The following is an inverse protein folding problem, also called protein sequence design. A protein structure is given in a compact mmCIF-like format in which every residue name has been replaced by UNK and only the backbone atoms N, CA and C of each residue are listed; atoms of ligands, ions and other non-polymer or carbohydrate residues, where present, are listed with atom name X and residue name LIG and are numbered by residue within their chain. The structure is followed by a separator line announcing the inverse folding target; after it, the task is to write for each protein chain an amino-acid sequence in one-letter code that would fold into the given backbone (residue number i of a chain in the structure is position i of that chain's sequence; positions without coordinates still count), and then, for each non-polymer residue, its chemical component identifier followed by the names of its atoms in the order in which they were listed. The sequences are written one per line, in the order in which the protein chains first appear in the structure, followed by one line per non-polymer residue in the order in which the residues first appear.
data_IF_650125256132
#
_entry.id   IF_650125256132
#
_cell.length_a   1.000
_cell.length_b   1.000
_cell.length_c   1.000
_cell.angle_alpha   90.00
_cell.angle_beta   90.00
_cell.angle_gamma   90.00
#
_symmetry.space_group_name_H-M   'P 1'
#
loop_
_entity.id
_entity.type
_entity.pdbx_description
1 polymer ?
#
# COMPACT_ATOMS: atom_id res chain seq x y z
N UNK A 1 25.82 13.30 67.83
CA UNK A 1 25.34 12.02 66.18
C UNK A 1 25.19 12.70 64.92
N UNK A 2 26.14 12.08 64.52
CA UNK A 2 27.47 12.16 63.02
C UNK A 2 25.84 12.67 62.08
N UNK A 3 25.91 13.87 62.06
CA UNK A 3 24.77 14.35 60.47
C UNK A 3 25.08 13.69 59.05
N UNK A 4 26.37 13.07 58.94
CA UNK A 4 27.12 12.20 57.37
C UNK A 4 26.31 10.81 57.92
N UNK A 5 26.28 10.49 59.41
CA UNK A 5 25.93 8.94 59.36
C UNK A 5 23.95 8.64 58.95
N UNK A 6 23.41 9.65 59.32
CA UNK A 6 22.26 10.08 59.12
C UNK A 6 21.60 10.07 57.38
N UNK A 7 22.47 11.37 56.92
CA UNK A 7 21.96 11.58 56.07
C UNK A 7 22.51 10.10 54.96
N UNK A 8 23.28 9.10 55.26
CA UNK A 8 23.76 8.32 54.31
C UNK A 8 22.57 7.45 54.71
N UNK A 9 22.37 6.79 55.86
CA UNK A 9 20.66 6.42 55.98
C UNK A 9 19.74 6.28 55.22
N UNK A 10 19.57 7.90 55.11
CA UNK A 10 18.56 8.28 54.75
C UNK A 10 18.56 8.08 53.06
N UNK A 11 20.05 8.21 52.10
CA UNK A 11 19.78 8.10 51.05
C UNK A 11 19.89 6.73 51.00
N UNK A 12 20.36 5.86 52.13
CA UNK A 12 20.42 4.21 51.49
C UNK A 12 18.44 3.69 51.68
N UNK A 13 17.85 4.20 52.29
CA UNK A 13 16.46 4.08 52.54
C UNK A 13 15.77 4.54 51.21
N UNK A 14 16.23 5.72 50.76
CA UNK A 14 15.35 5.88 49.45
C UNK A 14 16.00 5.33 48.35
N UNK A 15 17.18 5.14 48.10
CA UNK A 15 17.87 4.08 47.01
C UNK A 15 16.95 2.90 47.03
N UNK A 16 17.05 1.90 48.07
CA UNK A 16 16.29 0.68 48.48
C UNK A 16 15.04 0.48 48.17
N UNK A 17 14.16 1.69 48.79
CA UNK A 17 12.79 1.81 48.46
C UNK A 17 12.53 2.50 47.09
N UNK A 18 13.36 3.06 46.23
CA UNK A 18 13.12 3.07 44.78
C UNK A 18 13.33 1.75 44.20
N UNK A 19 14.03 1.04 44.39
CA UNK A 19 14.32 -0.58 43.78
C UNK A 19 13.12 -1.08 43.92
N UNK A 20 12.96 -1.21 45.10
CA UNK A 20 11.76 -2.34 45.35
C UNK A 20 10.39 -1.95 45.31
N UNK A 21 10.17 -0.73 44.86
CA UNK A 21 8.97 0.15 44.23
C UNK A 21 9.19 -0.33 42.42
N UNK A 22 10.57 0.25 42.13
CA UNK A 22 10.64 -0.02 40.50
C UNK A 22 10.42 -1.94 40.17
N UNK A 23 10.88 -2.35 40.80
CA UNK A 23 10.29 -4.41 41.22
C UNK A 23 8.93 -4.59 41.21
N UNK A 24 7.96 -4.37 42.07
CA UNK A 24 6.50 -4.01 41.98
C UNK A 24 5.65 -3.55 40.73
N UNK A 25 6.38 -2.04 40.37
CA UNK A 25 5.58 -2.17 39.36
C UNK A 25 5.88 -2.70 37.93
N UNK A 26 7.36 -3.26 37.83
CA UNK A 26 7.10 -4.41 36.97
C UNK A 26 7.04 -5.55 36.90
N UNK A 27 6.88 -5.69 38.65
CA UNK A 27 6.45 -7.43 38.43
C UNK A 27 4.59 -7.08 38.22
N UNK A 28 4.07 -5.98 38.90
CA UNK A 28 2.32 -5.71 38.77
C UNK A 28 2.17 -5.33 37.22
N UNK A 29 3.01 -4.98 36.10
CA UNK A 29 3.04 -4.16 35.24
C UNK A 29 2.95 -5.35 34.43
N UNK A 30 3.71 -6.78 34.01
CA UNK A 30 4.21 -7.82 33.84
C UNK A 30 2.68 -8.88 34.07
N UNK A 31 2.22 -8.33 35.58
CA UNK A 31 0.54 -9.44 35.74
C UNK A 31 -0.65 -8.45 35.10
N UNK A 32 -0.58 -7.69 35.02
CA UNK A 32 -1.83 -6.30 34.42
C UNK A 32 -1.43 -6.82 32.93
N UNK A 33 -0.53 -7.23 32.03
CA UNK A 33 -0.40 -7.43 30.81
C UNK A 33 -0.49 -9.12 30.91
N UNK A 34 -0.79 -10.03 31.52
CA UNK A 34 -1.46 -11.16 31.58
C UNK A 34 -3.02 -11.11 31.54
N UNK A 35 -3.51 -10.35 32.09
CA UNK A 35 -4.69 -10.27 32.70
C UNK A 35 -5.58 -9.60 31.46
N UNK A 36 -5.42 -8.47 30.63
CA UNK A 36 -5.86 -7.81 29.56
C UNK A 36 -5.40 -8.23 28.03
N UNK A 37 -4.43 -9.13 27.66
CA UNK A 37 -3.91 -9.57 26.64
C UNK A 37 -4.27 -10.56 26.02
N UNK A 38 -5.38 -10.98 26.46
CA UNK A 38 -6.03 -12.69 26.72
C UNK A 38 -6.66 -12.68 24.85
N UNK A 39 -6.83 -13.54 24.16
CA UNK A 39 -7.35 -13.40 22.60
C UNK A 39 -8.93 -14.04 23.26
N UNK A 40 -10.29 -13.71 22.54
CA UNK A 40 -11.57 -13.85 22.73
C UNK A 40 -12.02 -14.49 22.01
N UNK A 41 -12.61 -15.26 22.14
CA UNK A 41 -13.34 -16.33 20.78
C UNK A 41 -15.09 -16.11 21.82
N UNK A 42 -15.87 -15.41 20.68
CA UNK A 42 -17.24 -15.56 20.80
C UNK A 42 -18.05 -16.18 19.93
N UNK A 43 -18.90 -17.12 20.73
CA UNK A 43 -19.41 -18.52 20.15
C UNK A 43 -20.78 -17.43 18.91
N UNK A 44 -20.90 -17.42 17.79
CA UNK A 44 -21.85 -16.56 16.95
C UNK A 44 -23.38 -17.11 16.16
N UNK A 45 -24.33 -16.70 16.10
CA UNK A 45 -25.37 -17.40 15.67
C UNK A 45 -24.89 -17.68 14.11
N UNK A 46 -24.63 -19.22 13.89
CA UNK A 46 -24.49 -19.85 12.78
C UNK A 46 -26.20 -19.69 12.11
N UNK A 47 -26.36 -19.46 10.33
CA UNK A 47 -27.03 -19.94 9.69
C UNK A 47 -28.07 -21.23 9.42
N UNK A 48 -26.96 -22.82 9.65
CA UNK A 48 -26.92 -23.89 9.46
C UNK A 48 -26.56 -24.52 10.66
N UNK A 49 -27.19 -25.65 10.69
CA UNK A 49 -26.51 -26.96 11.81
C UNK A 49 -25.26 -27.19 11.52
N UNK A 50 -24.67 -27.12 10.31
CA UNK A 50 -23.71 -27.86 9.53
C UNK A 50 -22.47 -26.57 9.60
N UNK A 51 -23.08 -25.52 9.78
CA UNK A 51 -21.91 -24.66 10.00
C UNK A 51 -21.47 -23.67 11.23
N UNK A 52 -20.53 -23.12 11.61
CA UNK A 52 -19.81 -22.44 12.79
C UNK A 52 -19.65 -21.19 12.37
N UNK A 53 -20.55 -20.08 13.21
CA UNK A 53 -20.26 -18.82 13.36
C UNK A 53 -19.42 -18.34 14.61
N UNK A 54 -18.24 -17.81 14.24
CA UNK A 54 -17.29 -17.42 15.38
C UNK A 54 -16.79 -15.99 15.49
N UNK A 55 -16.73 -15.15 16.28
CA UNK A 55 -16.20 -14.01 16.48
C UNK A 55 -14.51 -14.13 17.20
N UNK A 56 -13.81 -13.69 16.14
CA UNK A 56 -12.09 -13.82 17.23
C UNK A 56 -11.01 -12.33 17.76
N UNK A 57 -11.14 -11.97 18.55
CA UNK A 57 -10.23 -10.64 19.15
C UNK A 57 -9.13 -11.11 19.76
N UNK A 58 -8.06 -10.62 19.37
CA UNK A 58 -6.85 -10.29 19.34
C UNK A 58 -5.91 -9.26 19.71
N UNK A 59 -4.56 -9.14 20.43
CA UNK A 59 -4.33 -8.18 20.17
C UNK A 59 -3.31 -8.49 18.65
N UNK A 60 -3.25 -7.88 17.76
CA UNK A 60 -2.83 -8.06 16.64
C UNK A 60 -1.53 -7.26 16.61
N UNK A 61 -1.25 -6.08 17.46
CA UNK A 61 0.30 -5.35 17.25
C UNK A 61 0.90 -6.40 18.60
N UNK A 62 0.83 -6.83 19.43
CA UNK A 62 1.61 -7.78 19.86
C UNK A 62 1.73 -9.08 19.18
N UNK A 63 0.93 -9.85 18.93
CA UNK A 63 0.95 -10.82 18.31
C UNK A 63 0.18 -10.46 16.42
N UNK A 64 1.29 -10.03 15.88
CA UNK A 64 0.77 -9.96 14.33
C UNK A 64 1.17 -11.44 13.92
N UNK A 65 -0.24 -11.83 13.41
CA UNK A 65 -0.66 -13.25 13.03
C UNK A 65 -1.93 -13.17 11.84
N UNK A 66 -1.64 -13.83 10.56
CA UNK A 66 -2.78 -14.03 9.55
C UNK A 66 -3.75 -15.28 10.07
N UNK A 67 -4.74 -15.30 10.95
CA UNK A 67 -5.64 -16.28 11.02
C UNK A 67 -6.17 -16.94 9.65
N UNK A 68 -6.13 -18.47 9.63
CA UNK A 68 -6.91 -18.42 8.21
C UNK A 68 -7.74 -20.10 8.05
N UNK A 69 -7.49 -20.61 9.70
CA UNK A 69 -7.91 -22.17 9.37
C UNK A 69 -8.92 -22.39 10.86
N UNK A 70 -9.61 -22.68 10.60
CA UNK A 70 -10.34 -23.35 12.37
C UNK A 70 -10.55 -24.45 12.37
N UNK A 71 -10.11 -25.36 13.57
CA UNK A 71 -10.45 -26.77 14.02
C UNK A 71 -11.27 -26.88 14.87
N UNK A 72 -12.40 -27.70 14.93
CA UNK A 72 -12.95 -28.03 16.52
C UNK A 72 -12.84 -29.18 16.55
N UNK A 73 -12.57 -29.69 18.32
CA UNK A 73 -12.55 -30.60 18.52
C UNK A 73 -13.31 -31.04 19.67
N UNK A 74 -13.63 -32.40 19.54
CA UNK A 74 -14.57 -33.30 20.60
C UNK A 74 -13.62 -33.80 21.33
N UNK A 75 -13.98 -34.50 23.00
CA UNK A 75 -13.39 -35.32 23.26
C UNK A 75 -14.90 -35.77 24.19
N UNK A 76 -14.81 -36.89 23.91
CA UNK A 76 -15.90 -37.46 24.78
C UNK A 76 -15.31 -38.91 25.36
N UNK A 77 -15.13 -38.79 26.68
CA UNK A 77 -14.11 -40.52 26.90
C UNK A 77 -15.61 -41.55 27.10
N UNK A 78 -16.96 -41.68 27.54
CA UNK A 78 -18.03 -41.99 27.54
C UNK A 78 -18.82 -41.63 26.73
N UNK A 79 -19.06 -41.41 25.39
CA UNK A 79 -20.03 -41.22 24.34
C UNK A 79 -19.89 -42.34 23.54
N UNK A 80 -20.63 -42.59 22.44
CA UNK A 80 -20.54 -43.56 21.24
C UNK A 80 -19.52 -42.66 20.36
N UNK A 81 -19.61 -41.45 20.29
CA UNK A 81 -18.43 -41.13 19.40
C UNK A 81 -17.48 -40.36 20.81
N UNK A 82 -16.53 -41.02 20.50
CA UNK A 82 -15.55 -40.23 21.51
C UNK A 82 -14.03 -39.24 20.90
N UNK A 83 -14.19 -38.67 19.96
CA UNK A 83 -13.60 -38.33 19.18
C UNK A 83 -13.92 -37.78 18.24
N UNK A 84 -14.39 -36.62 17.57
CA UNK A 84 -14.81 -35.91 16.39
C UNK A 84 -14.22 -34.84 16.42
N UNK A 85 -13.06 -34.70 14.82
CA UNK A 85 -12.42 -33.06 14.35
C UNK A 85 -12.75 -32.69 12.99
N UNK A 86 -13.50 -31.21 13.18
CA UNK A 86 -13.99 -30.97 11.94
C UNK A 86 -12.96 -29.59 11.56
N UNK A 87 -12.75 -28.86 10.50
CA UNK A 87 -11.85 -28.34 9.98
C UNK A 87 -12.11 -27.64 8.85
N UNK A 88 -12.22 -26.37 8.69
CA UNK A 88 -12.25 -25.70 7.51
C UNK A 88 -11.35 -24.59 7.40
N UNK A 89 -11.21 -24.02 6.10
CA UNK A 89 -10.41 -22.80 5.80
C UNK A 89 -11.46 -21.78 5.61
N UNK A 90 -10.84 -20.13 5.84
CA UNK A 90 -11.89 -19.07 5.31
C UNK A 90 -10.49 -18.25 4.74
N UNK A 91 -10.82 -17.21 4.06
CA UNK A 91 -10.43 -15.71 4.34
C UNK A 91 -9.33 -15.43 5.15
N UNK A 92 -8.10 -15.09 4.77
CA UNK A 92 -6.84 -14.68 5.84
C UNK A 92 -7.03 -13.40 6.68
N UNK A 93 -7.04 -13.14 7.75
CA UNK A 93 -7.99 -12.29 8.66
C UNK A 93 -6.35 -11.93 9.12
N UNK A 94 -6.67 -10.46 8.97
CA UNK A 94 -4.86 -9.45 9.99
C UNK A 94 -5.31 -8.82 10.98
N UNK A 95 -6.95 -8.82 11.52
CA UNK A 95 -7.20 -8.04 12.84
C UNK A 95 -8.37 -9.21 13.17
N UNK A 96 -8.96 -8.02 14.11
CA UNK A 96 -10.34 -8.50 14.45
C UNK A 96 -11.36 -8.97 13.62
N UNK A 97 -11.94 -10.33 14.05
CA UNK A 97 -13.04 -10.92 12.72
C UNK A 97 -13.85 -11.51 13.34
N UNK A 98 -15.34 -11.39 12.55
CA UNK A 98 -15.59 -13.22 12.78
C UNK A 98 -16.49 -13.27 11.48
N UNK A 99 -16.16 -14.79 11.20
CA UNK A 99 -16.53 -15.72 10.01
C UNK A 99 -17.19 -16.57 10.47
N UNK A 100 -18.09 -17.17 9.97
CA UNK A 100 -18.99 -18.26 9.29
C UNK A 100 -18.51 -19.62 8.68
N UNK A 101 -17.94 -20.72 9.12
CA UNK A 101 -17.51 -21.48 8.25
C UNK A 101 -18.26 -22.80 8.25
N UNK A 102 -18.55 -23.32 6.67
CA UNK A 102 -19.04 -24.77 6.96
C UNK A 102 -18.34 -25.85 6.71
N UNK A 103 -18.64 -26.61 8.17
CA UNK A 103 -17.98 -27.83 8.47
C UNK A 103 -18.59 -29.16 7.59
N UNK A 104 -19.93 -28.86 7.28
CA UNK A 104 -20.67 -30.30 6.83
C UNK A 104 -20.92 -31.34 8.10
N UNK A 105 -21.90 -31.85 7.49
CA UNK A 105 -22.85 -32.89 8.81
C UNK A 105 -21.86 -33.53 9.34
N UNK A 106 -20.58 -33.66 9.98
CA UNK A 106 -19.69 -33.92 11.03
C UNK A 106 -19.62 -33.23 12.12
N UNK A 107 -20.28 -32.27 12.08
CA UNK A 107 -20.44 -31.01 12.94
C UNK A 107 -21.73 -31.48 13.93
N UNK A 108 -22.61 -31.83 12.68
CA UNK A 108 -23.85 -32.36 13.75
C UNK A 108 -23.47 -32.96 14.60
N UNK A 109 -22.49 -34.35 14.64
CA UNK A 109 -21.85 -35.19 15.91
C UNK A 109 -21.33 -34.49 17.02
N UNK A 110 -20.90 -33.25 16.65
CA UNK A 110 -20.17 -32.23 17.88
C UNK A 110 -21.53 -31.44 18.42
N UNK A 111 -22.72 -31.20 17.60
CA UNK A 111 -23.63 -30.40 18.30
C UNK A 111 -24.73 -31.83 19.21
N UNK A 112 -24.61 -32.50 18.59
CA UNK A 112 -25.51 -34.09 19.51
C UNK A 112 -25.18 -35.02 20.32
N UNK A 113 -23.99 -34.43 21.33
CA UNK A 113 -23.30 -34.92 22.08
C UNK A 113 -24.04 -35.30 22.74
N UNK A 114 -24.09 -36.83 23.57
CA UNK A 114 -24.81 -36.87 24.91
C UNK A 114 -23.00 -37.33 26.22
N UNK A 115 -23.83 -36.59 27.13
CA UNK A 115 -22.78 -36.77 28.57
C UNK A 115 -21.65 -35.41 28.29
N UNK A 116 -22.53 -34.53 28.41
CA UNK A 116 -22.20 -33.06 27.90
C UNK A 116 -21.17 -32.56 28.90
N UNK A 117 -21.44 -33.20 30.31
CA UNK A 117 -20.60 -32.80 31.41
C UNK A 117 -18.87 -33.22 31.58
N UNK A 118 -18.82 -34.74 30.53
CA UNK A 118 -17.64 -35.35 30.85
C UNK A 118 -16.58 -35.07 29.71
N UNK A 119 -17.61 -34.53 28.35
CA UNK A 119 -16.85 -34.26 27.25
C UNK A 119 -16.71 -32.45 27.08
N UNK A 120 -15.49 -32.53 26.71
CA UNK A 120 -14.47 -31.39 26.32
C UNK A 120 -14.87 -30.56 24.54
N UNK A 121 -14.87 -29.59 24.61
CA UNK A 121 -15.01 -28.87 22.96
C UNK A 121 -13.44 -28.53 23.18
N UNK A 122 -12.74 -28.37 21.88
CA UNK A 122 -11.68 -27.40 21.79
C UNK A 122 -11.77 -26.95 20.41
N UNK A 123 -11.34 -25.87 20.63
CA UNK A 123 -11.65 -24.62 19.43
C UNK A 123 -10.33 -24.41 18.85
N UNK A 124 -9.57 -24.51 17.78
CA UNK A 124 -8.17 -23.92 17.29
C UNK A 124 -8.14 -23.24 16.27
N UNK A 125 -7.46 -21.82 16.37
CA UNK A 125 -7.36 -20.79 15.43
C UNK A 125 -6.07 -21.28 14.46
N UNK A 126 -5.90 -21.07 13.63
CA UNK A 126 -4.62 -21.22 12.89
C UNK A 126 -3.94 -20.48 11.53
N UNK A 127 -2.94 -19.74 12.27
CA UNK A 127 -2.13 -18.83 10.89
C UNK A 127 -1.31 -19.59 9.94
N UNK A 128 -1.51 -19.72 8.62
CA UNK A 128 -0.05 -20.31 8.09
C UNK A 128 1.01 -20.28 8.17
N UNK A 129 1.33 -19.19 9.09
CA UNK A 129 2.81 -18.46 9.60
C UNK A 129 3.26 -19.37 10.66
N UNK A 130 2.42 -20.70 11.28
CA UNK A 130 2.67 -21.53 12.55
C UNK A 130 1.99 -20.63 13.60
N UNK A 131 1.51 -20.25 13.96
CA UNK A 131 0.79 -19.43 15.05
C UNK A 131 -0.47 -19.96 15.20
N UNK A 132 -0.76 -20.77 16.42
CA UNK A 132 -1.88 -21.44 16.63
C UNK A 132 -2.45 -21.00 18.43
N UNK A 133 -4.02 -20.55 18.03
CA UNK A 133 -4.54 -20.35 19.07
C UNK A 133 -5.39 -21.01 19.91
N UNK A 134 -5.32 -22.00 20.80
CA UNK A 134 -6.58 -23.03 21.31
C UNK A 134 -7.29 -22.79 22.52
N UNK A 135 -8.59 -23.12 22.35
CA UNK A 135 -9.33 -22.85 23.95
C UNK A 135 -10.39 -24.17 23.93
N UNK A 136 -9.80 -24.68 25.00
CA UNK A 136 -10.90 -25.46 25.31
C UNK A 136 -12.02 -25.12 26.77
N UNK A 137 -13.00 -25.65 26.81
CA UNK A 137 -14.21 -26.02 27.02
C UNK A 137 -14.87 -27.13 27.81
N UNK A 138 -15.74 -27.18 28.26
CA UNK A 138 -16.85 -27.86 28.72
C UNK A 138 -17.67 -28.26 27.74
N UNK A 139 -18.22 -29.31 27.13
CA UNK A 139 -19.03 -29.43 25.96
C UNK A 139 -20.15 -28.72 26.33
N UNK A 140 -21.17 -28.95 27.49
CA UNK A 140 -21.71 -28.03 28.11
C UNK A 140 -21.86 -26.84 27.92
N UNK A 141 -20.65 -26.47 27.87
CA UNK A 141 -20.50 -24.97 27.69
C UNK A 141 -20.91 -24.25 26.12
N UNK A 142 -19.99 -24.83 25.59
CA UNK A 142 -20.15 -24.93 23.96
C UNK A 142 -21.59 -25.00 23.14
N UNK A 143 -21.97 -26.14 24.27
CA UNK A 143 -23.66 -26.28 23.28
C UNK A 143 -24.36 -25.22 23.87
N UNK A 144 -24.59 -24.55 24.99
CA UNK A 144 -24.88 -23.26 25.33
C UNK A 144 -24.89 -22.19 24.86
N UNK A 145 -23.41 -22.14 24.77
CA UNK A 145 -23.27 -20.66 23.76
C UNK A 145 -23.36 -20.66 22.37
N UNK A 146 -23.60 -22.41 21.37
CA UNK A 146 -23.60 -22.17 20.28
C UNK A 146 -25.27 -22.31 19.66
N UNK A 147 -26.12 -22.55 20.46
CA UNK A 147 -27.95 -22.50 20.63
C UNK A 147 -28.35 -21.11 21.28
N UNK A 148 -27.41 -20.19 22.46
CA UNK A 148 -27.80 -19.22 22.86
C UNK A 148 -27.21 -18.08 22.14
N UNK A 149 -26.58 -18.18 20.99
CA UNK A 149 -25.41 -17.11 20.38
C UNK A 149 -27.08 -16.31 19.48
N UNK A 150 -27.23 -14.90 19.74
CA UNK A 150 -27.99 -14.02 19.29
C UNK A 150 -27.14 -13.24 18.15
N UNK A 151 -26.22 -13.26 18.58
CA UNK A 151 -25.00 -11.76 17.77
C UNK A 151 -24.59 -12.68 16.16
N UNK A 152 -25.23 -11.93 15.18
CA UNK A 152 -24.54 -12.10 13.83
C UNK A 152 -23.06 -12.19 13.74
N UNK A 153 -22.64 -13.03 12.68
CA UNK A 153 -21.01 -12.18 12.04
C UNK A 153 -21.20 -11.05 11.58
N UNK A 154 -22.36 -10.50 11.03
CA UNK A 154 -22.31 -9.01 10.52
C UNK A 154 -22.63 -8.02 11.72
N UNK A 155 -23.00 -8.51 12.33
CA UNK A 155 -23.09 -7.18 13.70
C UNK A 155 -21.77 -7.64 14.52
N UNK A 156 -21.04 -8.29 14.79
CA UNK A 156 -19.99 -8.55 15.17
C UNK A 156 -19.12 -7.74 14.41
N UNK A 157 -19.17 -8.15 13.24
CA UNK A 157 -17.93 -7.10 12.22
C UNK A 157 -18.41 -5.82 12.58
N UNK A 158 -19.74 -5.53 12.20
CA UNK A 158 -19.89 -4.17 12.55
C UNK A 158 -19.11 -3.22 13.93
N UNK A 159 -19.24 -3.91 14.59
CA UNK A 159 -18.51 -3.87 16.45
C UNK A 159 -17.43 -3.83 16.33
N UNK A 160 -16.72 -4.96 16.22
CA UNK A 160 -15.33 -4.97 16.12
C UNK A 160 -14.29 -5.58 15.10
N UNK A 161 -15.29 -5.34 13.87
CA UNK A 161 -14.39 -5.95 12.47
C UNK A 161 -13.25 -4.34 12.47
N UNK A 162 -11.92 -4.82 11.86
CA UNK A 162 -11.01 -3.55 11.92
C UNK A 162 -10.96 -3.01 10.13
N UNK A 163 -12.10 -1.62 10.12
CA UNK A 163 -12.12 -0.87 8.91
C UNK A 163 -10.79 -0.34 8.41
N UNK A 164 -10.19 -1.26 7.52
CA UNK A 164 -8.92 -0.81 6.76
C UNK A 164 -9.12 0.79 6.78
N UNK A 165 -7.87 1.74 7.08
CA UNK A 165 -8.63 3.06 6.79
C UNK A 165 -8.56 3.17 5.38
N UNK A 166 -9.18 3.83 4.45
CA UNK A 166 -8.84 4.45 2.87
C UNK A 166 -7.92 5.14 2.93
N UNK A 167 -7.50 4.90 1.99
CA UNK A 167 -5.52 4.90 1.79
C UNK A 167 -5.72 6.81 1.16
N UNK A 168 -5.23 7.31 2.20
CA UNK A 168 -5.16 8.96 1.64
C UNK A 168 -4.30 9.15 0.64
N UNK A 169 -4.86 9.54 -0.28
CA UNK A 169 -3.82 10.15 -1.69
C UNK A 169 -3.50 11.40 -1.37
N UNK A 170 -2.48 11.60 -0.98
CA UNK A 170 -1.92 12.85 -0.81
C UNK A 170 -1.70 13.41 -2.63
N UNK A 171 -2.96 14.20 -3.20
CA UNK A 171 -3.19 15.07 -3.83
C UNK A 171 -1.78 16.26 -4.09
N UNK A 172 -1.03 15.90 -4.80
CA UNK A 172 -0.26 16.89 -5.03
C UNK A 172 -0.71 17.86 -5.52
N UNK A 173 -1.17 19.00 -5.30
CA UNK A 173 -1.52 20.55 -5.62
C UNK A 173 -0.68 21.00 -6.17
N UNK A 174 -0.57 20.75 -7.55
CA UNK A 174 0.46 21.46 -8.46
C UNK A 174 0.11 22.82 -8.68
N UNK A 175 0.52 23.68 -8.16
CA UNK A 175 0.58 25.22 -8.13
C UNK A 175 1.25 25.73 -9.48
N UNK A 176 0.62 26.69 -9.94
CA UNK A 176 1.39 27.53 -11.53
C UNK A 176 2.57 28.28 -10.80
N UNK A 177 2.24 28.62 -9.55
CA UNK A 177 3.32 29.36 -8.55
C UNK A 177 4.58 28.82 -8.18
N UNK A 178 5.32 29.25 -8.93
CA UNK A 178 7.07 28.47 -8.65
C UNK A 178 7.07 28.81 -6.77
N UNK A 179 7.77 27.81 -6.62
CA UNK A 179 7.84 28.44 -4.58
C UNK A 179 8.54 29.96 -4.70
N UNK A 180 8.67 30.09 -3.55
CA UNK A 180 9.47 31.90 -3.50
C UNK A 180 10.69 31.03 -3.43
N UNK A 181 11.84 31.67 -4.12
CA UNK A 181 13.37 31.20 -4.13
C UNK A 181 13.65 31.25 -2.39
N UNK A 182 14.05 30.68 -2.03
CA UNK A 182 14.82 30.53 -0.46
C UNK A 182 15.55 31.56 -0.08
N UNK A 183 15.52 33.02 0.60
CA UNK A 183 16.44 34.04 1.26
C UNK A 183 17.77 32.76 1.63
N UNK A 184 18.81 32.86 1.38
CA UNK A 184 19.69 32.40 1.35
C UNK A 184 21.89 33.17 0.39
N UNK A 185 22.53 32.81 1.08
CA UNK A 185 23.72 33.42 0.20
C UNK A 185 24.19 31.90 -0.72
N UNK A 186 23.05 31.68 -1.81
CA UNK A 186 23.08 30.87 -3.12
C UNK A 186 22.91 31.96 -4.00
N UNK A 187 24.12 32.39 -4.77
CA UNK A 187 23.73 33.30 -6.15
C UNK A 187 22.89 32.69 -6.66
N UNK A 188 21.83 33.97 -6.32
CA UNK A 188 20.08 33.35 -7.31
C UNK A 188 20.30 34.31 -8.74
N UNK A 189 21.35 33.14 -9.63
CA UNK A 189 21.71 33.54 -11.09
C UNK A 189 21.33 32.21 -12.29
N UNK A 190 20.27 32.22 -12.63
CA UNK A 190 20.01 31.65 -13.92
C UNK A 190 21.41 31.08 -14.44
N UNK A 191 21.52 30.08 -14.52
CA UNK A 191 22.35 29.37 -15.17
C UNK A 191 22.21 29.15 -16.78
N UNK A 192 22.54 30.18 -17.26
CA UNK A 192 22.07 30.64 -18.92
C UNK A 192 23.22 30.89 -19.40
N UNK A 193 23.74 30.72 -20.53
CA UNK A 193 25.18 31.29 -21.25
C UNK A 193 25.52 33.12 -21.17
N UNK A 194 24.38 33.12 -21.62
CA UNK A 194 24.33 35.18 -21.00
C UNK A 194 24.47 35.47 -19.89
N UNK A 195 24.92 34.31 -18.80
CA UNK A 195 24.74 34.79 -17.46
C UNK A 195 26.56 35.27 -17.03
N UNK A 196 27.02 36.22 -16.98
CA UNK A 196 28.43 36.17 -16.34
C UNK A 196 28.82 35.57 -15.76
N UNK A 197 28.27 35.35 -14.46
CA UNK A 197 28.50 34.50 -13.21
C UNK A 197 28.86 33.10 -13.15
N UNK A 198 28.24 32.41 -14.54
CA UNK A 198 28.55 31.37 -15.02
C UNK A 198 29.35 31.03 -16.52
N UNK A 199 29.92 32.42 -16.86
CA UNK A 199 30.65 32.19 -18.09
C UNK A 199 31.58 31.50 -18.05
N UNK A 200 32.33 31.10 -17.27
CA UNK A 200 32.96 29.92 -16.75
C UNK A 200 32.84 28.23 -17.21
N UNK A 201 31.75 28.27 -16.87
CA UNK A 201 30.91 26.82 -16.82
C UNK A 201 30.43 26.74 -18.17
N UNK A 202 29.93 27.60 -18.92
CA UNK A 202 30.15 27.08 -20.38
C UNK A 202 31.14 27.11 -21.11
N UNK A 203 32.42 27.61 -20.80
CA UNK A 203 33.28 27.70 -21.29
C UNK A 203 33.71 26.39 -22.38
N UNK A 204 33.51 25.06 -21.46
CA UNK A 204 34.35 24.37 -21.79
C UNK A 204 32.99 22.79 -22.30
N UNK A 205 31.99 22.98 -22.60
CA UNK A 205 30.91 21.91 -23.04
C UNK A 205 29.83 22.89 -23.92
N UNK A 206 30.54 23.74 -25.01
CA UNK A 206 29.93 24.19 -25.88
C UNK A 206 29.76 23.06 -26.62
N UNK A 207 27.73 22.60 -26.83
CA UNK A 207 27.83 21.77 -28.31
C UNK A 207 27.76 22.38 -29.74
N UNK A 208 29.23 22.68 -29.81
CA UNK A 208 29.31 23.17 -31.33
C UNK A 208 30.53 21.97 -31.98
N UNK A 209 30.13 20.70 -31.29
CA UNK A 209 30.54 19.91 -32.48
C UNK A 209 29.52 19.45 -33.19
N UNK A 210 28.59 19.71 -33.89
CA UNK A 210 27.74 19.40 -34.98
C UNK A 210 28.35 20.22 -35.83
N UNK A 211 29.15 19.38 -36.37
CA UNK A 211 30.53 20.15 -37.85
C UNK A 211 28.66 20.86 -38.77
N UNK A 212 29.05 22.32 -39.11
CA UNK A 212 28.11 23.09 -39.39
C UNK A 212 27.96 21.93 -40.88
N UNK A 213 26.45 21.65 -41.10
CA UNK A 213 26.51 20.76 -42.32
C UNK A 213 26.34 22.20 -43.73
N UNK A 214 27.61 21.40 -44.44
CA UNK A 214 27.32 22.53 -45.49
C UNK A 214 25.84 22.13 -46.52
N UNK A 215 25.98 23.30 -47.24
CA UNK A 215 24.89 23.64 -47.74
C UNK A 215 24.44 22.42 -49.19
N UNK A 216 23.53 21.75 -49.64
CA UNK A 216 23.65 20.90 -50.65
C UNK A 216 22.39 21.30 -51.40
N UNK A 217 22.29 21.08 -53.01
CA UNK A 217 20.67 21.31 -53.67
C UNK A 217 20.25 20.26 -53.72
N UNK A 218 18.76 20.88 -53.55
CA UNK A 218 17.70 19.60 -53.98
C UNK A 218 17.13 19.84 -55.47
N UNK A 219 17.01 18.68 -55.76
CA UNK A 219 16.33 18.13 -57.16
C UNK A 219 15.07 18.09 -56.84
N UNK A 220 14.36 18.12 -55.80
CA UNK A 220 12.72 18.01 -56.03
C UNK A 220 11.92 17.94 -54.40
N UNK A 221 11.29 18.62 -54.30
CA UNK A 221 10.55 18.63 -52.85
C UNK A 221 9.33 18.34 -53.27
N UNK A 222 8.58 18.08 -52.62
CA UNK A 222 7.00 17.74 -52.84
C UNK A 222 6.80 17.65 -51.47
N UNK A 223 5.05 17.64 -51.21
CA UNK A 223 3.86 17.15 -50.05
C UNK A 223 3.45 16.12 -50.16
N UNK A 224 3.58 15.27 -49.00
CA UNK A 224 2.59 13.91 -48.93
C UNK A 224 1.19 14.44 -48.08
N UNK A 225 0.19 13.74 -48.48
CA UNK A 225 -0.79 13.81 -48.11
C UNK A 225 -0.52 13.84 -46.20
N UNK A 226 -1.38 14.47 -45.56
CA UNK A 226 -1.03 14.41 -44.08
C UNK A 226 -0.87 16.03 -43.66
N UNK A 227 -0.86 17.35 -44.56
CA UNK A 227 -0.13 18.73 -43.97
C UNK A 227 -1.81 19.06 -43.46
N UNK A 228 -1.38 19.45 -42.03
CA UNK A 228 -2.39 20.28 -40.65
C UNK A 228 -2.60 21.51 -41.14
N UNK A 229 -1.62 22.16 -41.60
CA UNK A 229 -1.59 23.47 -42.05
C UNK A 229 -1.14 24.48 -40.84
N UNK A 230 0.02 23.68 -40.21
CA UNK A 230 0.77 24.59 -39.05
C UNK A 230 1.25 25.23 -39.15
N UNK A 231 1.86 26.14 -40.77
CA UNK A 231 2.94 26.98 -40.97
C UNK A 231 3.76 27.31 -40.38
N UNK A 232 4.71 25.64 -40.43
CA UNK A 232 5.97 26.20 -39.58
C UNK A 232 7.11 26.22 -40.86
N UNK A 233 6.56 25.05 -41.89
CA UNK A 233 7.58 25.37 -43.19
C UNK A 233 7.42 26.64 -44.28
N UNK A 234 6.06 27.81 -44.37
CA UNK A 234 6.11 28.80 -44.51
C UNK A 234 7.11 29.85 -43.82
N UNK A 235 6.98 29.50 -42.46
CA UNK A 235 8.02 30.16 -41.59
C UNK A 235 8.89 30.11 -41.73
N UNK A 236 9.78 28.85 -42.32
CA UNK A 236 11.41 28.66 -42.56
C UNK A 236 11.73 29.20 -43.77
N UNK A 237 11.41 28.65 -44.80
CA UNK A 237 11.61 29.05 -46.20
C UNK A 237 10.05 29.27 -46.79
N UNK A 238 9.39 30.80 -46.58
CA UNK A 238 8.05 31.42 -47.43
C UNK A 238 8.74 31.80 -49.34
N UNK A 239 10.12 31.26 -49.80
CA UNK A 239 10.04 31.76 -50.85
C UNK A 239 9.54 29.95 -51.65
N UNK A 240 9.61 28.78 -50.97
CA UNK A 240 9.50 27.18 -51.29
C UNK A 240 8.08 27.01 -51.00
N UNK A 241 7.90 27.10 -49.45
CA UNK A 241 6.50 26.89 -49.17
C UNK A 241 5.04 27.96 -49.17
N UNK A 242 4.24 27.96 -48.98
CA UNK A 242 3.06 28.40 -49.33
C UNK A 242 1.60 27.66 -48.34
N UNK A 243 1.43 27.97 -47.17
CA UNK A 243 0.22 27.21 -46.62
C UNK A 243 -0.81 28.22 -46.89
N UNK A 244 -1.82 26.99 -47.62
CA UNK A 244 -3.08 27.78 -47.72
C UNK A 244 -4.10 27.29 -46.99
N UNK A 245 -5.02 27.29 -46.85
CA UNK A 245 -6.47 27.42 -45.90
C UNK A 245 -6.60 25.30 -45.91
N UNK A 246 -6.16 24.72 -46.63
CA UNK A 246 -6.45 23.17 -46.66
C UNK A 246 -5.31 22.51 -46.84
N UNK A 247 -4.18 22.89 -47.62
CA UNK A 247 -2.90 22.26 -47.51
C UNK A 247 -1.56 23.14 -47.62
N UNK A 248 -0.36 22.60 -47.43
CA UNK A 248 0.49 23.44 -47.96
C UNK A 248 0.71 22.97 -49.44
N UNK A 249 1.72 24.21 -50.16
CA UNK A 249 1.95 24.19 -51.84
C UNK A 249 3.20 24.71 -52.02
N UNK A 250 3.78 24.33 -53.19
CA UNK A 250 5.13 24.68 -53.44
C UNK A 250 5.01 25.77 -54.18
N UNK A 251 5.62 26.93 -54.29
CA UNK A 251 5.59 27.96 -55.36
C UNK A 251 6.14 27.59 -56.37
N UNK A 252 5.65 28.19 -57.85
CA UNK A 252 6.18 27.81 -59.27
C UNK A 252 7.24 28.43 -59.29
N UNK A 253 8.41 27.97 -59.51
CA UNK A 253 9.99 28.58 -59.25
C UNK A 253 10.58 28.72 -58.23
N UNK A 254 10.34 28.06 -57.17
CA UNK A 254 11.12 27.72 -55.85
C UNK A 254 12.44 27.62 -55.56
N UNK A 255 13.06 28.13 -54.86
CA UNK A 255 14.55 28.19 -55.12
C UNK A 255 14.85 27.43 -54.54
N UNK A 256 15.92 25.89 -55.12
CA UNK A 256 15.47 24.82 -54.54
C UNK A 256 17.39 24.57 -54.19
N UNK A 257 18.19 26.14 -54.35
CA UNK A 257 19.73 26.10 -54.11
C UNK A 257 19.85 25.75 -52.58
N UNK A 258 19.46 26.17 -51.72
CA UNK A 258 19.52 25.97 -49.98
C UNK A 258 18.66 24.99 -49.47
N UNK A 259 19.08 23.62 -49.79
CA UNK A 259 18.52 22.72 -48.89
C UNK A 259 18.44 22.55 -47.63
N UNK A 260 19.33 23.01 -46.33
CA UNK A 260 19.14 23.10 -45.44
C UNK A 260 18.18 23.59 -44.93
N UNK A 261 17.40 24.93 -45.60
CA UNK A 261 16.06 25.51 -45.20
C UNK A 261 15.28 24.50 -45.19
N UNK A 262 15.33 24.02 -46.71
CA UNK A 262 14.62 22.87 -46.88
C UNK A 262 14.37 21.19 -46.11
N UNK A 263 15.58 21.09 -45.23
CA UNK A 263 16.10 19.90 -44.44
C UNK A 263 14.98 20.48 -43.37
N UNK A 264 15.75 21.50 -42.99
CA UNK A 264 14.86 22.31 -41.98
C UNK A 264 13.30 22.56 -41.35
N UNK A 265 12.85 22.91 -42.66
CA UNK A 265 11.52 22.65 -43.26
C UNK A 265 10.99 21.17 -42.81
N UNK A 266 11.61 20.36 -43.08
CA UNK A 266 11.58 18.90 -42.98
C UNK A 266 11.33 18.46 -42.02
N UNK A 267 12.26 18.68 -40.85
CA UNK A 267 12.23 18.14 -39.55
C UNK A 267 11.42 18.93 -38.88
N UNK A 268 10.69 20.10 -39.05
CA UNK A 268 9.85 21.04 -38.28
C UNK A 268 8.55 20.55 -38.37
N UNK A 269 7.90 19.79 -39.86
CA UNK A 269 6.95 19.22 -40.08
C UNK A 269 6.30 18.22 -38.86
N UNK A 270 5.72 17.91 -37.99
CA UNK A 270 5.00 17.59 -37.19
C UNK A 270 4.41 16.37 -37.62
N UNK A 271 3.72 16.51 -38.90
CA UNK A 271 3.05 14.98 -40.13
C UNK A 271 4.06 14.68 -40.74
N UNK A 272 5.43 15.12 -40.45
CA UNK A 272 6.56 14.73 -41.22
C UNK A 272 6.37 14.42 -43.35
N UNK A 273 5.05 15.09 -43.63
CA UNK A 273 5.07 15.22 -45.69
C UNK A 273 5.76 16.02 -45.71
N UNK A 274 6.55 16.75 -45.63
CA UNK A 274 7.54 17.06 -46.44
C UNK A 274 8.95 15.85 -46.81
N UNK A 275 8.78 15.97 -48.24
CA UNK A 275 9.89 14.84 -48.80
C UNK A 275 11.03 15.65 -49.63
N UNK A 276 12.16 15.43 -50.12
CA UNK A 276 13.07 16.11 -50.76
C UNK A 276 14.20 15.09 -51.78
N UNK A 277 14.28 15.14 -52.50
CA UNK A 277 15.82 14.20 -53.27
C UNK A 277 16.40 15.36 -53.06
N UNK A 278 17.46 14.61 -52.78
CA UNK A 278 19.55 15.60 -53.01
C UNK A 278 19.61 15.58 -54.26
N UNK A 279 20.25 16.94 -54.78
CA UNK A 279 20.66 16.72 -56.26
C UNK A 279 22.16 16.23 -56.61
#
# INVERSE_FOLDING_TARGET
MNTTLIALAIALLVVTGMIVQLGILSLLSGAFFFLFGKSKLDVLKASDDESFAFGYRWNNSREPAKFNHVVVRLFNPFGKKTQVTVSSDYAAQDSDFAVEVKFGPAFKDILDIENLDSATVEVEIKSKEGITQSRQMKARKFIEAYRGATQTVEEFNGEFGYEKPKKFYHQTSRSFIADPIPEGNIPVGLRISANPQFAGEFAGNGGGDAAAQENFAVSKVWIEEGCIVCNACEGIYPEVFEVTDTNCIIRPDAPLDNGLLILEAAEACPTEVIKFEKA
#
